data_IF_987790214408
#
_entry.id   IF_987790214408
#
_cell.length_a   1.000
_cell.length_b   1.000
_cell.length_c   1.000
_cell.angle_alpha   90.00
_cell.angle_beta   90.00
_cell.angle_gamma   90.00
#
_symmetry.space_group_name_H-M   'P 1'
#
loop_
_entity.id
_entity.type
_entity.pdbx_description
1 polymer ?
#
# COMPACT_ATOMS: atom_id res chain seq x y z
N UNK A 1 -73.75 7.92 -36.19
CA UNK A 1 -73.35 7.36 -35.44
C UNK A 1 -71.48 7.09 -35.70
N UNK A 2 -70.66 7.57 -35.44
CA UNK A 2 -68.98 7.84 -35.58
C UNK A 2 -68.70 7.63 -33.95
N UNK A 3 -68.77 6.28 -33.48
CA UNK A 3 -67.73 5.66 -32.56
C UNK A 3 -66.51 5.53 -32.85
N UNK A 4 -65.56 6.58 -32.04
CA UNK A 4 -63.99 6.47 -32.14
C UNK A 4 -63.82 5.03 -31.36
N UNK A 5 -63.05 4.05 -31.77
CA UNK A 5 -62.09 2.94 -30.70
C UNK A 5 -60.82 2.73 -31.68
N UNK A 6 -59.80 3.29 -31.80
CA UNK A 6 -58.47 3.50 -32.08
C UNK A 6 -57.61 3.49 -31.12
N UNK A 7 -57.28 4.17 -29.66
CA UNK A 7 -56.47 4.66 -28.72
C UNK A 7 -56.31 3.71 -27.60
N UNK A 8 -56.12 2.79 -27.75
CA UNK A 8 -55.90 1.87 -26.19
C UNK A 8 -54.58 0.98 -26.44
N UNK A 9 -53.86 0.42 -27.85
CA UNK A 9 -52.78 -0.29 -27.52
C UNK A 9 -51.40 -0.11 -27.27
N UNK A 10 -51.22 1.73 -27.27
CA UNK A 10 -49.91 2.09 -27.65
C UNK A 10 -49.43 2.71 -26.21
N UNK A 11 -50.18 2.58 -25.38
CA UNK A 11 -50.28 3.42 -23.80
C UNK A 11 -49.36 2.23 -22.88
N UNK A 12 -50.09 0.58 -23.25
CA UNK A 12 -50.07 -0.52 -22.18
C UNK A 12 -48.23 -0.65 -22.89
N UNK A 13 -47.57 -0.79 -23.82
CA UNK A 13 -46.40 -1.28 -24.55
C UNK A 13 -45.29 -0.35 -23.88
N UNK A 14 -45.62 1.11 -23.10
CA UNK A 14 -44.80 2.16 -22.70
C UNK A 14 -44.47 1.68 -21.31
N UNK A 15 -45.19 1.34 -20.89
CA UNK A 15 -45.23 0.98 -19.46
C UNK A 15 -44.66 -0.63 -19.13
N UNK A 16 -44.81 -1.24 -20.15
CA UNK A 16 -43.98 -2.60 -19.72
C UNK A 16 -42.18 -2.67 -20.09
N UNK A 17 -42.23 -2.10 -21.32
CA UNK A 17 -41.23 -1.74 -21.93
C UNK A 17 -40.05 -0.35 -20.43
N UNK A 18 -41.02 0.47 -19.45
CA UNK A 18 -40.17 0.78 -18.69
C UNK A 18 -39.96 -0.02 -17.45
N UNK A 19 -40.67 -1.32 -17.41
CA UNK A 19 -40.87 -2.05 -16.08
C UNK A 19 -39.50 -3.46 -16.29
N UNK A 20 -39.89 -3.41 -17.48
CA UNK A 20 -38.38 -4.79 -18.02
C UNK A 20 -37.05 -3.83 -18.66
N UNK A 21 -37.22 -2.93 -18.51
CA UNK A 21 -35.97 -2.22 -18.95
C UNK A 21 -35.22 -1.99 -17.34
N UNK A 22 -36.02 -1.50 -16.68
CA UNK A 22 -35.33 -0.88 -15.18
C UNK A 22 -34.73 -2.26 -14.52
N UNK A 23 -35.19 -3.57 -14.85
CA UNK A 23 -34.23 -4.57 -14.26
C UNK A 23 -33.12 -4.65 -15.13
N UNK A 24 -32.91 -4.55 -16.08
CA UNK A 24 -31.97 -4.80 -16.87
C UNK A 24 -30.81 -3.79 -16.87
N UNK A 25 -31.15 -2.75 -17.04
CA UNK A 25 -30.07 -1.46 -16.69
C UNK A 25 -29.80 -1.53 -15.05
N UNK A 26 -30.67 -1.78 -14.19
CA UNK A 26 -30.17 -2.02 -12.86
C UNK A 26 -28.66 -3.16 -12.77
N UNK A 27 -29.10 -4.20 -13.81
CA UNK A 27 -28.25 -5.65 -13.81
C UNK A 27 -27.41 -5.39 -14.59
N UNK A 28 -26.73 -4.49 -15.45
CA UNK A 28 -26.00 -3.73 -16.33
C UNK A 28 -24.97 -2.74 -15.10
N UNK A 29 -25.66 -2.17 -14.63
CA UNK A 29 -25.08 -1.21 -13.53
C UNK A 29 -24.22 -1.54 -12.89
N UNK A 30 -25.07 -2.69 -12.16
CA UNK A 30 -24.25 -3.63 -11.43
C UNK A 30 -23.60 -4.15 -11.50
N UNK A 31 -22.83 -4.88 -12.80
CA UNK A 31 -22.38 -5.86 -13.36
C UNK A 31 -21.01 -4.92 -13.98
N UNK A 32 -21.25 -3.60 -13.93
CA UNK A 32 -20.22 -2.12 -14.54
C UNK A 32 -19.59 -2.20 -13.13
N UNK A 33 -20.25 -2.38 -11.86
CA UNK A 33 -19.61 -1.40 -11.00
C UNK A 33 -18.98 -2.88 -10.15
N UNK A 34 -19.26 -4.02 -10.24
CA UNK A 34 -18.62 -5.01 -9.73
C UNK A 34 -17.16 -5.74 -10.56
N UNK A 35 -17.38 -5.06 -11.73
CA UNK A 35 -16.17 -5.43 -12.94
C UNK A 35 -15.48 -3.97 -12.33
N UNK A 36 -15.68 -2.79 -12.18
CA UNK A 36 -14.40 -1.37 -11.99
C UNK A 36 -13.30 -1.78 -10.49
N UNK A 37 -15.01 -2.66 -9.70
CA UNK A 37 -14.21 -2.72 -8.33
C UNK A 37 -13.18 -4.02 -8.09
N UNK A 38 -13.18 -5.10 -9.33
CA UNK A 38 -12.34 -5.90 -9.40
C UNK A 38 -10.83 -5.51 -10.03
N UNK A 39 -11.02 -4.72 -10.90
CA UNK A 39 -10.09 -4.51 -11.44
C UNK A 39 -8.98 -3.47 -10.59
N UNK A 40 -9.93 -2.58 -9.81
CA UNK A 40 -9.09 -2.03 -8.94
C UNK A 40 -8.67 -2.71 -8.12
N UNK A 41 -9.25 -3.90 -7.40
CA UNK A 41 -8.49 -4.69 -6.85
C UNK A 41 -7.44 -5.13 -6.89
N UNK A 42 -7.30 -5.79 -8.19
CA UNK A 42 -6.35 -6.40 -8.99
C UNK A 42 -4.98 -5.25 -9.03
N UNK A 43 -5.03 -4.21 -9.70
CA UNK A 43 -3.74 -3.21 -9.42
C UNK A 43 -3.55 -2.86 -8.25
N UNK A 44 -4.74 -2.70 -7.16
CA UNK A 44 -3.98 -2.22 -5.82
C UNK A 44 -3.26 -3.45 -5.23
N UNK A 45 -3.75 -4.72 -5.91
CA UNK A 45 -2.91 -6.26 -5.31
C UNK A 45 -1.67 -6.26 -5.56
N UNK A 46 -1.50 -6.05 -7.07
CA UNK A 46 -0.01 -5.76 -8.28
C UNK A 46 0.60 -4.68 -7.19
N UNK A 47 0.05 -3.32 -6.98
CA UNK A 47 0.62 -2.31 -6.14
C UNK A 47 1.65 -2.42 -5.27
N UNK A 48 0.75 -3.75 -4.44
CA UNK A 48 0.86 -3.55 -2.57
C UNK A 48 2.27 -4.83 -3.02
N UNK A 49 1.93 -6.33 -3.43
CA UNK A 49 3.40 -7.06 -4.07
C UNK A 49 4.52 -6.35 -4.37
N UNK A 50 4.32 -5.43 -5.28
CA UNK A 50 5.37 -4.96 -6.19
C UNK A 50 6.18 -4.53 -5.30
N UNK A 51 5.59 -2.67 -4.07
CA UNK A 51 5.85 -2.70 -2.68
C UNK A 51 6.66 -3.20 -1.95
N UNK A 52 6.08 -4.63 -1.48
CA UNK A 52 6.98 -5.52 -0.35
C UNK A 52 8.11 -5.85 -1.15
N UNK A 53 8.08 -6.21 -2.48
CA UNK A 53 9.49 -6.70 -3.19
C UNK A 53 10.40 -5.57 -2.88
N UNK A 54 10.21 -4.30 -3.27
CA UNK A 54 11.19 -3.24 -3.08
C UNK A 54 11.10 -3.01 -1.74
N UNK A 55 10.72 -3.16 -1.07
CA UNK A 55 10.90 -2.49 0.43
C UNK A 55 11.89 -3.94 0.78
N UNK A 56 11.58 -5.17 0.88
CA UNK A 56 12.54 -6.21 0.93
C UNK A 56 13.84 -6.27 0.82
N UNK A 57 14.27 -5.62 -0.29
CA UNK A 57 15.61 -5.33 -0.87
C UNK A 57 16.58 -4.21 -0.08
N UNK A 58 15.68 -3.07 -0.13
CA UNK A 58 15.72 -1.64 0.92
C UNK A 58 15.96 -2.26 2.17
N UNK A 59 15.42 -2.89 2.77
CA UNK A 59 15.45 -3.78 4.48
C UNK A 59 16.59 -4.69 4.42
N UNK A 60 17.08 -5.64 3.25
CA UNK A 60 18.44 -6.08 2.93
C UNK A 60 19.57 -5.24 3.05
N UNK A 61 19.38 -3.82 2.26
CA UNK A 61 20.80 -3.02 1.90
C UNK A 61 20.53 -2.43 3.18
N UNK A 62 20.10 -2.10 4.10
CA UNK A 62 19.68 -1.13 5.08
C UNK A 62 20.42 -2.08 6.23
N UNK A 63 20.21 -3.76 6.24
CA UNK A 63 20.79 -3.99 7.53
C UNK A 63 22.10 -4.44 7.14
N UNK A 64 22.38 -4.79 5.80
CA UNK A 64 24.01 -4.87 5.40
C UNK A 64 24.80 -3.66 6.35
N UNK A 65 24.05 -2.21 5.71
CA UNK A 65 24.63 -1.03 5.96
C UNK A 65 24.69 -0.99 7.82
N UNK A 66 23.67 -1.36 8.79
CA UNK A 66 23.70 -1.42 10.04
C UNK A 66 24.92 -2.24 10.47
N UNK A 67 25.13 -3.19 9.60
CA UNK A 67 26.28 -4.27 10.24
C UNK A 67 27.53 -3.41 10.10
N UNK A 68 28.14 -2.78 9.33
CA UNK A 68 28.90 -1.39 8.74
C UNK A 68 29.26 -0.48 10.14
N UNK A 69 28.33 -0.16 10.43
CA UNK A 69 28.38 1.00 11.78
C UNK A 69 28.43 0.36 12.56
N UNK A 70 27.53 -0.64 13.14
CA UNK A 70 28.19 -1.35 14.18
C UNK A 70 29.34 -2.06 14.45
N UNK A 71 29.90 -2.31 13.30
CA UNK A 71 31.47 -2.70 13.01
C UNK A 71 32.13 -0.82 13.88
N UNK A 72 31.91 -0.57 12.96
CA UNK A 72 32.79 0.94 13.26
C UNK A 72 32.58 1.50 14.97
N UNK A 73 31.18 1.30 15.02
CA UNK A 73 30.96 1.67 16.73
C UNK A 73 31.69 0.59 17.74
N UNK A 74 31.75 -0.87 17.32
CA UNK A 74 32.67 -1.41 18.33
C UNK A 74 34.25 -1.15 18.42
N UNK A 75 34.82 -0.71 17.28
CA UNK A 75 35.95 -0.10 17.03
C UNK A 75 36.28 0.54 17.83
N UNK A 76 35.37 2.39 17.64
CA UNK A 76 35.58 3.12 18.37
C UNK A 76 35.39 2.72 20.23
N UNK A 77 34.32 1.84 20.42
CA UNK A 77 33.71 1.48 21.55
C UNK A 77 35.37 0.65 22.58
N UNK A 78 36.25 0.07 21.38
CA UNK A 78 37.50 -0.33 21.79
C UNK A 78 38.66 0.05 22.15
N UNK A 79 38.41 1.74 21.45
CA UNK A 79 39.44 2.63 21.75
C UNK A 79 39.27 3.13 23.25
N UNK A 80 38.22 3.55 23.38
CA UNK A 80 37.44 4.56 24.42
C UNK A 80 37.22 3.54 25.98
N UNK A 81 37.85 2.34 25.53
CA UNK A 81 37.62 1.80 27.16
C UNK A 81 38.21 2.24 28.14
N UNK A 82 37.25 2.17 29.31
CA UNK A 82 37.71 3.13 30.70
C UNK A 82 38.57 2.17 31.15
N UNK A 83 38.52 1.12 31.16
CA UNK A 83 39.58 0.00 31.81
C UNK A 83 40.94 0.59 31.65
N UNK A 84 41.06 1.19 29.90
CA UNK A 84 42.69 1.48 30.13
C UNK A 84 43.01 2.59 30.15
N UNK A 85 42.06 3.40 30.30
CA UNK A 85 42.64 4.75 30.54
C UNK A 85 42.71 5.83 29.55
N UNK A 86 41.65 5.66 28.86
CA UNK A 86 41.35 6.21 27.57
C UNK A 86 42.33 5.99 26.46
N UNK A 87 42.31 6.91 25.42
CA UNK A 87 42.95 6.85 24.02
C UNK A 87 44.60 6.86 24.48
N UNK A 88 45.13 5.50 24.01
CA UNK A 88 46.84 6.24 23.69
C UNK A 88 47.02 6.87 22.84
N UNK A 89 48.44 7.78 22.93
CA UNK A 89 48.87 8.72 22.34
C UNK A 89 49.19 8.27 20.56
N UNK A 90 49.54 6.73 20.56
CA UNK A 90 50.44 6.61 19.48
C UNK A 90 49.11 5.84 18.30
N UNK A 91 48.10 5.60 18.82
CA UNK A 91 46.39 5.20 18.01
C UNK A 91 45.73 6.60 17.85
N UNK A 92 46.06 7.55 18.72
CA UNK A 92 45.12 8.66 18.27
C UNK A 92 44.34 9.20 17.09
N UNK A 93 45.59 8.90 15.96
CA UNK A 93 45.14 9.42 14.55
C UNK A 93 44.14 8.60 14.00
N UNK A 94 44.48 6.89 14.17
CA UNK A 94 43.56 6.35 13.80
C UNK A 94 42.16 6.06 14.68
N UNK A 95 42.32 6.47 15.57
CA UNK A 95 41.04 6.45 16.39
C UNK A 95 39.69 7.93 16.09
N UNK A 96 40.61 9.21 15.39
CA UNK A 96 40.05 10.34 15.15
C UNK A 96 39.57 9.98 13.41
N UNK A 97 40.28 8.98 12.83
CA UNK A 97 39.87 8.60 11.72
C UNK A 97 38.87 7.38 11.72
N UNK A 98 38.75 6.70 12.50
CA UNK A 98 37.61 5.80 12.74
C UNK A 98 36.29 6.65 13.57
N UNK A 99 36.15 7.35 14.58
CA UNK A 99 35.26 7.99 14.94
C UNK A 99 34.37 8.81 14.32
N UNK A 100 35.27 9.91 13.39
CA UNK A 100 34.85 10.66 12.26
C UNK A 100 34.36 9.88 10.95
N UNK A 101 34.65 8.55 10.40
CA UNK A 101 33.62 7.85 10.12
C UNK A 101 32.41 7.29 10.76
N UNK A 102 32.87 6.62 11.91
CA UNK A 102 31.31 6.56 12.21
C UNK A 102 30.42 7.19 12.18
N UNK A 103 30.87 8.51 13.30
CA UNK A 103 29.87 9.74 12.73
C UNK A 103 29.05 9.83 11.76
N UNK A 104 30.20 10.17 10.64
CA UNK A 104 29.50 10.68 9.31
C UNK A 104 28.16 9.46 9.15
N UNK A 105 28.81 8.22 9.18
CA UNK A 105 28.14 7.00 8.77
C UNK A 105 26.69 6.82 9.65
N UNK A 106 26.55 7.18 10.75
CA UNK A 106 25.97 7.52 11.51
C UNK A 106 24.42 8.00 11.05
N UNK A 107 24.84 9.32 10.35
CA UNK A 107 23.98 10.43 9.51
C UNK A 107 23.54 9.96 8.69
N UNK A 108 24.14 8.84 7.57
CA UNK A 108 24.27 8.49 6.67
C UNK A 108 22.69 7.02 6.86
N UNK A 109 22.83 6.36 7.97
CA UNK A 109 22.24 5.50 8.44
C UNK A 109 20.81 6.19 8.77
N UNK A 110 20.75 7.18 9.61
CA UNK A 110 19.59 7.91 10.37
C UNK A 110 18.74 8.23 8.96
N UNK A 111 19.28 9.15 7.83
CA UNK A 111 18.72 9.27 6.59
C UNK A 111 17.72 7.90 5.90
N UNK A 112 18.91 6.80 5.97
CA UNK A 112 18.41 5.45 5.42
C UNK A 112 16.84 5.14 6.12
N UNK A 113 17.56 5.03 7.40
CA UNK A 113 16.51 3.97 8.43
C UNK A 113 15.10 5.06 8.40
N UNK A 114 15.01 6.45 7.97
CA UNK A 114 13.86 7.38 7.77
C UNK A 114 13.39 6.97 7.08
N UNK A 115 13.92 7.18 5.62
CA UNK A 115 13.76 6.52 3.98
C UNK A 115 12.92 5.02 4.26
N UNK A 116 13.65 4.48 4.44
CA UNK A 116 12.94 3.12 5.18
C UNK A 116 11.77 3.09 5.66
N UNK A 117 11.23 3.54 6.83
CA UNK A 117 9.94 3.89 7.18
C UNK A 117 9.19 4.91 6.87
N UNK A 118 9.82 5.64 6.05
CA UNK A 118 8.57 6.47 5.19
C UNK A 118 8.16 5.19 3.73
N UNK A 119 8.87 4.30 3.60
CA UNK A 119 8.51 3.38 2.33
C UNK A 119 7.77 2.29 3.20
N UNK A 120 7.94 2.02 4.28
CA UNK A 120 6.93 0.98 4.87
C UNK A 120 5.50 1.66 5.13
N UNK A 121 5.46 2.82 4.92
CA UNK A 121 3.95 3.47 5.40
C UNK A 121 3.30 3.77 4.11
N UNK A 122 4.27 3.96 3.11
CA UNK A 122 3.14 4.10 1.67
C UNK A 122 2.96 2.60 1.46
N UNK A 123 3.81 1.20 1.96
CA UNK A 123 3.55 -0.10 1.59
C UNK A 123 2.54 -0.33 2.04
N UNK A 124 2.33 -0.05 3.67
CA UNK A 124 0.84 -0.27 4.34
C UNK A 124 -0.57 0.13 3.66
N UNK A 125 -0.44 1.67 3.02
CA UNK A 125 -1.28 1.98 2.69
C UNK A 125 -1.87 1.30 1.04
N UNK A 126 -0.64 1.01 0.61
CA UNK A 126 -1.14 0.40 -0.34
C UNK A 126 -2.30 -1.13 0.13
N UNK A 127 -2.08 -1.74 0.66
CA UNK A 127 -2.40 -2.94 1.67
C UNK A 127 -3.63 -2.35 2.19
N UNK A 128 -3.71 -1.42 3.10
CA UNK A 128 -4.95 -0.80 3.38
C UNK A 128 -6.00 -0.58 2.50
N UNK A 129 -5.71 -0.09 1.06
CA UNK A 129 -6.35 0.59 0.25
C UNK A 129 -7.21 -0.83 -0.42
N UNK A 130 -6.08 -1.93 -0.99
CA UNK A 130 -6.51 -3.18 -1.34
C UNK A 130 -8.12 -3.60 -0.22
N UNK A 131 -7.88 -3.77 1.08
CA UNK A 131 -8.57 -4.45 2.06
C UNK A 131 -9.84 -3.95 2.21
N UNK A 132 -9.73 -2.02 1.55
CA UNK A 132 -10.78 -1.23 1.79
C UNK A 132 -11.87 -1.62 0.22
N UNK A 133 -11.03 -1.69 -0.86
CA UNK A 133 -11.53 -2.28 -2.11
C UNK A 133 -12.17 -3.87 -2.07
N UNK A 134 -11.40 -4.71 -1.42
CA UNK A 134 -11.78 -6.19 -0.89
C UNK A 134 -13.68 -6.14 -0.12
N UNK A 135 -13.36 -5.33 0.90
CA UNK A 135 -14.86 -4.96 1.61
C UNK A 135 -15.45 -4.25 0.97
N UNK A 136 -15.45 -3.88 0.14
CA UNK A 136 -16.42 -2.78 -1.33
C UNK A 136 -17.06 -3.70 -1.52
N UNK A 137 -16.54 -4.38 -2.30
CA UNK A 137 -16.74 -5.68 -3.33
C UNK A 137 -17.73 -6.79 -2.27
N UNK A 138 -17.12 -7.32 -1.21
CA UNK A 138 -18.57 -7.71 -0.58
C UNK A 138 -19.45 -7.00 -0.09
N UNK A 139 -19.30 -6.25 0.48
CA UNK A 139 -20.55 -5.33 0.62
C UNK A 139 -21.68 -5.21 -0.35
N UNK A 140 -21.23 -4.49 -1.57
CA UNK A 140 -22.32 -4.91 -2.84
C UNK A 140 -22.87 -6.19 -3.31
N UNK A 141 -22.09 -7.36 -2.57
CA UNK A 141 -22.36 -8.52 -3.19
C UNK A 141 -23.61 -9.17 -1.72
N UNK A 142 -23.04 -8.36 -0.52
CA UNK A 142 -24.26 -8.72 0.47
C UNK A 142 -25.52 -8.13 0.48
N UNK A 143 -25.30 -6.78 -0.37
CA UNK A 143 -26.21 -5.31 -0.25
C UNK A 143 -27.49 -6.62 -1.53
N UNK A 144 -26.60 -7.01 -2.73
CA UNK A 144 -27.64 -7.70 -3.78
C UNK A 144 -28.56 -8.85 -2.75
N UNK A 145 -27.34 -9.77 -2.12
CA UNK A 145 -28.18 -11.09 -1.58
C UNK A 145 -29.48 -10.81 -0.74
N UNK A 146 -29.55 -9.45 0.07
CA UNK A 146 -30.64 -8.98 0.80
C UNK A 146 -31.75 -8.20 -0.11
N UNK A 147 -31.43 -7.40 -1.25
CA UNK A 147 -32.41 -7.01 -1.90
C UNK A 147 -33.38 -7.92 -2.77
N UNK A 148 -32.78 -9.46 -3.20
CA UNK A 148 -33.33 -10.07 -3.89
C UNK A 148 -34.58 -11.36 -2.93
N UNK A 149 -35.23 -10.79 -1.96
CA UNK A 149 -36.03 -11.22 -1.27
C UNK A 149 -37.37 -10.68 -1.29
#
# INVERSE_FOLDING_TARGET
MKGIIIIAAGASLVILAAIAGGPVLERNRRAGEIKALRTALDLSRMSADSCSLVLGWEQEEFLRFNGVVDSLRNEVDGYEDPAQGGVPEEVYTEYLATFELYNDSVGVWQDRADSLQAKEGRCRALVESHNQLSDSIRRVQEGWRSGGE
#
